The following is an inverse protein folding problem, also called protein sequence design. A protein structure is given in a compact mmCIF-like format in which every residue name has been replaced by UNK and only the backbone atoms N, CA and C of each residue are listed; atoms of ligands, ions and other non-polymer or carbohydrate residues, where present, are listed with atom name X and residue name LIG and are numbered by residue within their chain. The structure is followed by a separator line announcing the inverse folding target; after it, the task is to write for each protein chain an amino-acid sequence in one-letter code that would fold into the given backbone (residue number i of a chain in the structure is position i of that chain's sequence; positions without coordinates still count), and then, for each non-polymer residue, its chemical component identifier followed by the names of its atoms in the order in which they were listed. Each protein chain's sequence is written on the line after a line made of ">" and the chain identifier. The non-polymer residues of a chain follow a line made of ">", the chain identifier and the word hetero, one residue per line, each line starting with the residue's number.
data_IF_620877559316
#
_entry.id   IF_620877559316
#
_cell.length_a   1.000
_cell.length_b   1.000
_cell.length_c   1.000
_cell.angle_alpha   90.00
_cell.angle_beta   90.00
_cell.angle_gamma   90.00
#
_symmetry.space_group_name_H-M   'P 1'
#
loop_
_entity.id
_entity.type
_entity.pdbx_description
1 polymer ?
#
# COMPACT_ATOMS: atom_id res chain seq x y z
N UNK A 1 -25.50 16.54 20.59
CA UNK A 1 -24.42 16.41 21.54
C UNK A 1 -23.00 16.21 20.13
N UNK A 2 -22.07 16.69 19.71
CA UNK A 2 -21.64 16.09 18.71
C UNK A 2 -20.49 14.92 18.92
N UNK A 3 -21.11 14.05 18.15
CA UNK A 3 -20.31 12.84 17.98
C UNK A 3 -18.82 13.10 17.79
N UNK A 4 -17.72 12.81 18.70
CA UNK A 4 -16.26 12.99 18.19
C UNK A 4 -15.95 11.69 18.63
N UNK A 5 -15.46 11.68 17.00
CA UNK A 5 -14.67 10.32 16.74
C UNK A 5 -13.10 10.09 17.13
N UNK A 6 -13.09 9.39 18.26
CA UNK A 6 -11.76 8.97 18.89
C UNK A 6 -11.03 8.96 17.72
N UNK A 7 -9.27 9.86 17.74
CA UNK A 7 -8.62 9.32 16.96
C UNK A 7 -7.94 8.04 16.50
N UNK A 8 -7.79 7.30 17.49
CA UNK A 8 -8.07 5.61 17.67
C UNK A 8 -8.83 4.69 16.86
N UNK A 9 -10.47 5.54 16.71
CA UNK A 9 -11.17 5.06 15.58
C UNK A 9 -11.19 5.35 14.34
N UNK A 10 -11.26 6.44 14.43
CA UNK A 10 -10.86 7.13 12.59
C UNK A 10 -9.45 6.10 12.06
N UNK A 11 -8.21 6.00 12.84
CA UNK A 11 -7.59 4.86 12.24
C UNK A 11 -7.23 4.02 12.08
N UNK A 12 -8.52 3.13 12.93
CA UNK A 12 -8.95 1.81 12.96
C UNK A 12 -9.53 1.53 11.20
N UNK A 13 -10.18 2.41 11.22
CA UNK A 13 -11.25 2.63 10.36
C UNK A 13 -10.19 2.77 8.36
N UNK A 14 -9.43 3.62 9.06
CA UNK A 14 -8.67 3.88 7.68
C UNK A 14 -8.09 2.83 7.84
N UNK A 15 -7.07 1.97 8.83
CA UNK A 15 -6.79 1.20 8.05
C UNK A 15 -7.37 -0.24 7.83
N UNK A 16 -8.99 -0.83 8.49
CA UNK A 16 -9.42 -1.51 7.60
C UNK A 16 -10.44 -0.84 5.98
N UNK A 17 -10.28 0.21 5.93
CA UNK A 17 -10.53 0.47 4.61
C UNK A 17 -9.30 0.21 3.39
N UNK A 18 -8.26 0.52 3.77
CA UNK A 18 -6.56 0.07 3.04
C UNK A 18 -7.35 -1.35 3.01
N UNK A 19 -7.28 -2.27 4.00
CA UNK A 19 -6.98 -3.15 3.79
C UNK A 19 -8.15 -4.02 2.95
N UNK A 20 -9.30 -3.57 3.13
CA UNK A 20 -10.24 -3.86 1.88
C UNK A 20 -10.26 -3.88 0.44
N UNK A 21 -9.37 -2.40 0.31
CA UNK A 21 -8.60 -2.30 -1.09
C UNK A 21 -8.02 -3.30 -1.37
N UNK A 22 -7.05 -3.42 -0.62
CA UNK A 22 -5.84 -4.14 -0.58
C UNK A 22 -6.39 -5.79 -1.11
N UNK A 23 -7.01 -6.58 -0.45
CA UNK A 23 -7.60 -7.38 -0.58
C UNK A 23 -8.35 -7.99 -1.87
N UNK A 24 -9.21 -6.73 -2.08
CA UNK A 24 -10.21 -6.83 -3.26
C UNK A 24 -8.95 -6.87 -4.27
N UNK A 25 -8.15 -5.63 -4.55
CA UNK A 25 -7.35 -5.74 -5.39
C UNK A 25 -6.19 -7.51 -5.58
N UNK A 26 -5.87 -7.69 -4.46
CA UNK A 26 -5.44 -9.44 -4.14
C UNK A 26 -5.68 -10.12 -5.10
N UNK A 27 -7.77 -10.17 -4.29
CA UNK A 27 -8.38 -11.11 -5.38
C UNK A 27 -8.34 -10.84 -6.72
N UNK A 28 -8.43 -9.63 -7.34
CA UNK A 28 -8.52 -9.43 -8.78
C UNK A 28 -7.20 -9.72 -9.23
N UNK A 29 -6.06 -10.21 -8.83
CA UNK A 29 -4.65 -10.61 -8.89
C UNK A 29 -4.87 -11.84 -9.19
N UNK A 30 -6.05 -12.63 -8.81
CA UNK A 30 -5.85 -14.16 -8.89
C UNK A 30 -7.00 -14.58 -9.69
N UNK A 31 -7.73 -14.10 -9.82
CA UNK A 31 -9.38 -14.23 -10.95
C UNK A 31 -9.08 -13.85 -12.47
N UNK A 32 -8.44 -12.44 -12.38
CA UNK A 32 -8.19 -11.58 -14.23
C UNK A 32 -6.45 -11.21 -13.81
N UNK A 33 -5.53 -12.36 -13.63
CA UNK A 33 -4.18 -11.47 -13.93
C UNK A 33 -4.03 -10.99 -15.13
N UNK A 34 -4.75 -11.02 -16.36
CA UNK A 34 -4.32 -10.21 -17.40
C UNK A 34 -5.01 -8.56 -17.47
N UNK A 35 -5.75 -8.29 -16.20
CA UNK A 35 -5.94 -6.99 -15.65
C UNK A 35 -4.31 -6.28 -15.73
N UNK A 36 -3.68 -7.06 -14.91
CA UNK A 36 -2.29 -6.38 -14.54
C UNK A 36 -1.16 -6.55 -15.35
N UNK A 37 -0.95 -7.57 -16.60
CA UNK A 37 -0.10 -7.66 -17.47
C UNK A 37 0.54 -6.20 -17.72
N UNK A 38 -0.31 -5.42 -18.42
CA UNK A 38 -0.25 -3.98 -18.63
C UNK A 38 0.63 -2.89 -17.69
N UNK A 39 0.73 -3.30 -16.44
CA UNK A 39 1.80 -2.43 -15.67
C UNK A 39 2.79 -3.71 -14.97
N UNK A 40 2.91 -4.50 -15.43
CA UNK A 40 4.41 -5.38 -15.42
C UNK A 40 5.35 -4.88 -16.64
N UNK A 41 6.57 -4.46 -16.12
CA UNK A 41 7.28 -4.11 -17.20
C UNK A 41 8.13 -5.51 -17.84
N UNK A 42 8.27 -5.24 -19.45
CA UNK A 42 8.70 -6.25 -20.01
C UNK A 42 10.01 -6.29 -19.29
N UNK A 43 10.80 -6.03 -19.25
CA UNK A 43 12.13 -5.87 -18.60
C UNK A 43 12.52 -6.68 -17.23
N UNK A 44 11.51 -6.82 -16.90
CA UNK A 44 11.49 -7.42 -15.28
C UNK A 44 10.96 -8.74 -15.87
N UNK A 45 10.21 -9.20 -17.18
CA UNK A 45 9.45 -10.33 -17.44
C UNK A 45 10.66 -11.47 -18.23
N UNK A 46 10.52 -12.62 -17.93
CA UNK A 46 10.82 -13.93 -18.76
C UNK A 46 10.64 -14.18 -19.60
N UNK A 47 10.17 -14.76 -20.40
CA UNK A 47 9.61 -15.01 -21.84
C UNK A 47 8.65 -16.45 -21.49
N UNK A 48 7.60 -16.79 -21.37
CA UNK A 48 6.70 -18.02 -21.01
C UNK A 48 7.88 -19.42 -21.47
N UNK A 49 7.99 -19.61 -22.44
CA UNK A 49 9.20 -20.75 -22.79
C UNK A 49 10.51 -20.90 -21.01
N UNK A 50 10.70 -20.01 -20.64
CA UNK A 50 11.87 -19.68 -19.15
C UNK A 50 13.08 -19.61 -20.39
N UNK A 51 13.19 -20.20 -21.76
CA UNK A 51 14.17 -19.90 -22.29
C UNK A 51 15.41 -18.66 -22.53
N UNK A 52 14.17 -17.19 -22.76
CA UNK A 52 15.11 -16.05 -22.87
C UNK A 52 14.73 -15.12 -21.23
N UNK A 53 15.68 -14.38 -21.09
CA UNK A 53 15.62 -13.50 -20.14
C UNK A 53 15.52 -12.17 -20.90
N UNK A 54 14.57 -11.12 -20.83
CA UNK A 54 14.35 -9.93 -21.91
C UNK A 54 15.44 -9.32 -21.01
N UNK A 55 16.60 -9.51 -19.80
CA UNK A 55 17.22 -8.28 -19.41
C UNK A 55 17.68 -9.37 -17.70
N UNK A 56 18.99 -8.31 -17.60
CA UNK A 56 19.21 -8.96 -15.94
C UNK A 56 18.28 -8.82 -15.00
N UNK A 57 17.21 -8.53 -14.77
CA UNK A 57 15.90 -8.30 -13.98
C UNK A 57 15.03 -9.22 -14.26
N UNK A 58 14.98 -10.01 -15.65
CA UNK A 58 14.16 -10.75 -15.82
C UNK A 58 14.08 -12.57 -15.45
N UNK A 59 13.38 -12.12 -14.23
CA UNK A 59 13.98 -13.55 -13.10
C UNK A 59 12.45 -14.40 -13.24
N UNK A 60 11.17 -13.82 -13.19
CA UNK A 60 10.14 -14.50 -13.42
C UNK A 60 9.19 -14.28 -14.49
N UNK A 61 8.02 -14.70 -15.05
CA UNK A 61 7.27 -14.79 -15.96
C UNK A 61 6.35 -13.42 -15.23
N UNK A 62 5.76 -13.05 -16.30
CA UNK A 62 4.25 -11.67 -15.98
C UNK A 62 3.22 -12.31 -15.00
N UNK A 63 3.11 -13.64 -15.30
CA UNK A 63 2.32 -14.19 -14.41
C UNK A 63 2.96 -14.23 -12.81
N UNK A 64 3.45 -14.77 -12.83
CA UNK A 64 4.34 -14.88 -11.23
C UNK A 64 4.21 -13.41 -10.88
N UNK A 65 5.02 -12.74 -11.48
CA UNK A 65 4.66 -11.17 -11.11
C UNK A 65 3.80 -10.32 -10.52
N UNK A 66 2.52 -11.13 -11.30
CA UNK A 66 1.17 -10.39 -10.91
C UNK A 66 0.66 -10.80 -9.63
N UNK A 67 0.71 -12.69 -9.38
CA UNK A 67 1.33 -13.33 -8.07
C UNK A 67 1.73 -13.16 -7.25
N UNK A 68 2.49 -12.86 -7.34
CA UNK A 68 3.43 -12.56 -6.23
C UNK A 68 2.92 -11.06 -5.75
N UNK A 69 2.61 -10.12 -6.74
CA UNK A 69 2.05 -8.61 -6.28
C UNK A 69 0.85 -9.02 -5.64
N UNK A 70 -0.41 -9.46 -6.01
CA UNK A 70 -1.01 -10.11 -5.30
C UNK A 70 -1.12 -11.17 -3.91
N UNK A 71 -0.25 -11.75 -3.39
CA UNK A 71 -0.01 -12.30 -2.23
C UNK A 71 0.84 -11.39 -1.06
N UNK A 72 1.79 -9.99 -1.34
CA UNK A 72 2.24 -9.15 -1.33
C UNK A 72 1.14 -8.43 -0.03
N UNK A 73 -0.09 -7.80 -1.77
CA UNK A 73 -0.96 -7.23 -1.35
C UNK A 73 -2.02 -7.69 -0.43
N UNK A 74 -2.48 -8.74 -0.21
CA UNK A 74 -3.21 -9.79 1.18
C UNK A 74 -2.36 -10.00 1.79
N UNK A 75 -0.70 -10.16 2.29
CA UNK A 75 0.22 -10.66 2.98
C UNK A 75 0.26 -8.55 4.13
N UNK A 76 0.05 -7.42 3.27
CA UNK A 76 0.44 -6.58 3.80
C UNK A 76 -0.93 -5.87 4.93
N UNK A 77 -2.49 -6.71 3.60
CA UNK A 77 -3.75 -6.07 4.41
C UNK A 77 -4.10 -6.98 5.36
N UNK A 78 -3.92 -7.97 5.63
CA UNK A 78 -3.64 -8.59 6.90
C UNK A 78 -2.67 -8.20 7.91
N UNK A 79 -0.96 -7.79 7.76
CA UNK A 79 -0.23 -6.91 8.22
C UNK A 79 -1.12 -5.58 9.07
N UNK A 80 -1.92 -4.92 8.55
CA UNK A 80 -2.31 -3.78 8.70
C UNK A 80 -3.50 -3.80 10.06
N UNK A 81 -4.34 -5.07 9.85
CA UNK A 81 -5.45 -5.57 10.67
C UNK A 81 -4.76 -5.56 12.49
N UNK A 82 -3.38 -6.03 12.16
CA UNK A 82 -3.11 -6.43 13.73
C UNK A 82 -2.52 -4.95 14.46
N UNK A 83 -2.64 -4.08 15.47
CA UNK A 83 -1.74 -3.49 15.82
C UNK A 83 -0.65 -3.27 16.15
N UNK A 84 -0.20 -4.51 16.47
CA UNK A 84 1.52 -4.88 16.52
C UNK A 84 2.48 -4.80 15.14
N UNK A 85 1.47 -5.28 14.18
CA UNK A 85 2.39 -4.80 12.90
C UNK A 85 2.47 -4.25 11.62
N UNK A 86 1.16 -3.33 12.09
CA UNK A 86 0.40 -2.16 11.42
C UNK A 86 1.52 -0.92 10.51
N UNK A 87 1.87 -0.60 11.70
CA UNK A 87 3.11 0.40 11.32
C UNK A 87 4.22 -0.16 10.20
N UNK A 88 4.60 -1.67 10.26
CA UNK A 88 5.79 -2.30 9.85
C UNK A 88 4.91 -2.35 8.27
N UNK A 89 3.29 -2.81 8.51
CA UNK A 89 2.76 -3.18 7.02
C UNK A 89 2.71 -1.70 6.06
N UNK A 90 2.01 -0.68 6.78
CA UNK A 90 1.58 0.42 6.34
C UNK A 90 2.89 1.28 5.29
N UNK A 91 4.03 0.88 6.30
CA UNK A 91 5.19 1.11 5.11
C UNK A 91 5.87 0.23 4.29
N UNK A 92 5.37 -0.94 4.48
CA UNK A 92 5.47 -1.82 3.37
C UNK A 92 4.84 -1.55 2.24
N UNK A 93 3.39 -1.22 2.53
CA UNK A 93 2.43 -0.67 1.44
C UNK A 93 3.05 0.26 0.67
N UNK A 94 3.01 1.63 1.12
CA UNK A 94 3.91 3.04 0.70
C UNK A 94 5.14 2.27 0.07
N UNK A 95 6.23 1.49 0.03
CA UNK A 95 7.18 1.37 -0.42
C UNK A 95 6.16 0.16 -1.88
N UNK A 96 5.42 -0.59 -1.53
CA UNK A 96 5.04 -1.29 -2.85
C UNK A 96 4.00 -0.54 -4.02
N UNK A 97 3.42 0.58 -2.82
CA UNK A 97 2.79 1.59 -4.52
C UNK A 97 4.00 2.33 -5.26
N UNK A 98 5.10 2.72 -4.50
CA UNK A 98 6.14 3.54 -4.97
C UNK A 98 6.77 2.56 -5.96
N UNK A 99 7.16 1.46 -5.48
CA UNK A 99 7.75 0.27 -6.82
C UNK A 99 6.16 -0.15 -8.17
N UNK A 100 5.02 -0.34 -8.11
CA UNK A 100 4.37 -0.21 -8.98
C UNK A 100 4.25 0.98 -9.49
N UNK A 101 4.48 2.63 -8.99
CA UNK A 101 4.30 3.28 -9.73
C UNK A 101 5.16 4.01 -10.69
N UNK A 102 6.66 2.99 -10.84
CA UNK A 102 7.23 2.50 -12.23
C UNK A 102 6.95 1.74 -13.22
N UNK A 103 5.94 0.76 -12.52
CA UNK A 103 4.97 -0.31 -13.55
C UNK A 103 4.17 0.64 -14.65
N UNK A 104 3.55 2.15 -13.81
CA UNK A 104 2.64 2.52 -14.42
C UNK A 104 2.98 3.40 -14.93
N UNK A 105 3.85 4.30 -14.57
CA UNK A 105 5.04 5.29 -15.80
C UNK A 105 5.11 4.26 -16.87
N UNK A 106 5.85 2.98 -17.03
CA UNK A 106 6.32 2.40 -18.01
C UNK A 106 5.32 1.60 -18.93
N UNK A 107 3.82 1.77 -18.14
CA UNK A 107 2.54 1.55 -18.79
C UNK A 107 1.88 2.76 -19.83
N UNK A 108 2.17 3.97 -18.81
CA UNK A 108 1.95 5.13 -19.60
C UNK A 108 2.72 5.07 -20.72
N UNK A 109 4.13 5.25 -20.87
CA UNK A 109 5.01 5.19 -21.68
C UNK A 109 4.08 4.45 -22.95
N UNK A 110 4.27 3.05 -22.77
CA UNK A 110 3.68 1.88 -24.03
C UNK A 110 2.28 2.67 -24.38
N UNK A 111 1.47 2.71 -23.71
CA UNK A 111 0.11 3.67 -23.83
C UNK A 111 0.03 4.94 -25.71
N UNK A 112 0.81 5.68 -24.73
CA UNK A 112 1.78 6.60 -26.25
C UNK A 112 2.45 6.27 -26.81
N UNK A 113 2.97 4.93 -26.95
CA UNK A 113 3.81 4.28 -27.83
C UNK A 113 3.30 4.16 -29.07
N UNK A 114 3.77 3.72 -30.30
CA UNK A 114 3.56 3.64 -31.40
C UNK A 114 2.22 2.18 -31.54
N UNK A 115 1.93 1.42 -31.17
CA UNK A 115 1.04 0.20 -30.67
C UNK A 115 -0.32 0.74 -29.89
N UNK A 116 -0.11 1.87 -28.78
CA UNK A 116 -0.96 2.47 -27.90
C UNK A 116 -1.99 2.71 -28.42
N UNK A 117 -3.27 2.14 -27.42
CA UNK A 117 -4.65 2.46 -27.77
C UNK A 117 -5.50 3.80 -26.94
N UNK A 118 -6.54 4.42 -27.60
CA UNK A 118 -7.00 5.56 -27.29
C UNK A 118 -7.69 5.32 -25.58
N UNK A 119 -8.15 3.69 -25.62
CA UNK A 119 -8.11 3.42 -24.43
C UNK A 119 -7.23 3.32 -23.40
N UNK A 120 -6.46 2.61 -23.68
CA UNK A 120 -5.17 2.47 -23.16
C UNK A 120 -4.45 3.86 -22.18
N UNK A 121 -4.55 5.13 -22.93
CA UNK A 121 -3.82 6.53 -22.89
C UNK A 121 -4.89 6.55 -21.80
N UNK A 122 -6.37 6.58 -21.57
CA UNK A 122 -7.13 7.04 -21.05
C UNK A 122 -7.17 6.32 -19.82
N UNK A 123 -6.57 5.04 -19.12
CA UNK A 123 -7.07 4.27 -18.15
C UNK A 123 -5.14 4.57 -17.03
N UNK A 124 -4.77 4.71 -18.35
CA UNK A 124 -3.05 4.89 -17.22
C UNK A 124 -2.90 5.94 -16.90
N UNK A 125 -3.54 7.19 -18.64
CA UNK A 125 -3.63 8.84 -17.22
C UNK A 125 -4.34 8.74 -16.31
N UNK A 126 -5.35 8.46 -16.28
CA UNK A 126 -6.72 7.98 -15.34
C UNK A 126 -5.38 7.47 -14.16
N UNK A 127 -4.52 6.74 -14.12
CA UNK A 127 -3.95 6.05 -12.83
C UNK A 127 -3.57 6.51 -12.06
N UNK A 128 -1.78 6.54 -12.69
CA UNK A 128 -1.00 7.42 -12.31
C UNK A 128 -1.42 8.83 -11.28
N UNK A 129 -1.86 9.41 -11.43
CA UNK A 129 -2.55 11.00 -10.32
C UNK A 129 -2.47 9.35 -9.13
N UNK A 130 -3.24 8.83 -9.14
CA UNK A 130 -4.33 8.18 -7.88
C UNK A 130 -3.02 7.25 -7.12
N UNK A 131 -1.80 7.11 -8.14
CA UNK A 131 -1.12 6.62 -6.90
C UNK A 131 -0.30 7.32 -5.50
N UNK A 132 -0.69 8.80 -6.03
CA UNK A 132 0.14 9.24 -5.11
C UNK A 132 -0.86 9.48 -3.98
N UNK A 133 -2.24 9.43 -3.99
CA UNK A 133 -2.84 9.60 -2.63
C UNK A 133 -3.00 8.27 -2.12
N UNK A 134 -2.55 6.95 -2.94
CA UNK A 134 -2.60 5.29 -2.14
C UNK A 134 -1.07 5.95 -1.27
N UNK A 135 -0.40 6.19 -1.62
CA UNK A 135 0.68 6.48 -1.33
C UNK A 135 1.04 7.39 0.48
N UNK A 136 0.54 8.25 0.12
CA UNK A 136 0.52 9.00 1.08
C UNK A 136 -0.55 8.42 2.59
N UNK A 137 -2.01 7.74 2.07
CA UNK A 137 -2.41 7.69 3.26
C UNK A 137 -1.83 6.04 3.28
N UNK A 138 -1.24 5.20 2.66
CA UNK A 138 -0.83 3.82 3.58
C UNK A 138 0.58 4.60 4.25
N UNK A 139 1.37 5.78 4.33
CA UNK A 139 2.27 6.49 4.97
C UNK A 139 1.72 6.95 6.23
N UNK A 140 0.53 7.74 5.93
CA UNK A 140 0.03 8.22 7.35
C UNK A 140 -0.98 7.32 8.48
N UNK A 141 -0.96 6.18 7.80
CA UNK A 141 -0.69 4.94 8.65
C UNK A 141 -0.10 4.19 9.50
N UNK A 142 1.32 4.70 9.07
CA UNK A 142 2.70 4.97 9.99
C UNK A 142 2.12 5.28 10.83
N UNK A 143 1.69 6.42 11.32
CA UNK A 143 1.43 7.34 12.78
C UNK A 143 0.53 6.39 13.62
N UNK A 144 1.40 6.30 14.67
CA UNK A 144 0.18 5.72 15.94
C UNK A 144 -0.54 6.92 16.17
N UNK A 145 -1.62 6.59 16.94
CA UNK A 145 -2.20 7.26 17.31
C UNK A 145 -2.03 7.32 19.08
N UNK A 146 -0.67 8.36 19.25
CA UNK A 146 -0.20 8.59 20.49
C UNK A 146 -1.27 9.21 21.15
N UNK A 147 -1.79 8.51 22.39
CA UNK A 147 -2.41 9.00 23.43
C UNK A 147 -1.59 10.02 23.83
N UNK A 148 -2.28 11.76 23.61
CA UNK A 148 -1.56 12.87 24.95
C UNK A 148 -1.45 11.88 25.95
N UNK A 149 -0.01 12.01 26.73
CA UNK A 149 0.52 11.86 27.82
C UNK A 149 -0.77 12.77 28.19
N UNK A 150 -1.38 11.95 29.41
CA UNK A 150 -2.33 12.53 29.94
C UNK A 150 -1.29 13.48 31.38
N UNK A 151 -1.13 14.82 30.80
CA UNK A 151 -0.69 16.04 31.69
C UNK A 151 -1.34 16.26 32.93
N UNK A 152 -1.04 15.84 33.78
CA UNK A 152 -1.67 16.09 34.96
C UNK A 152 -1.79 15.39 35.84
N UNK A 153 -0.75 14.55 36.52
CA UNK A 153 -0.54 14.22 38.10
C UNK A 153 0.09 15.47 38.62
N UNK A 154 -0.61 16.16 39.47
CA UNK A 154 0.18 17.45 40.43
C UNK A 154 1.15 16.17 41.31
N UNK A 155 2.48 16.32 41.32
CA UNK A 155 3.52 16.07 42.30
C UNK A 155 2.54 16.39 43.53
N UNK A 156 2.87 15.09 44.30
CA UNK A 156 1.88 15.44 45.37
C UNK A 156 3.26 15.87 46.08
N UNK A 157 2.19 17.20 46.62
CA UNK A 157 2.72 18.14 48.07
C UNK A 157 3.28 17.31 49.06
N UNK A 158 4.74 18.35 49.99
CA UNK A 158 5.03 17.61 51.32
C UNK A 158 4.40 17.15 52.22
N UNK A 159 4.13 16.43 52.53
CA UNK A 159 3.36 15.67 53.95
C UNK A 159 4.06 16.40 54.90
N UNK A 160 3.35 17.72 55.48
CA UNK A 160 3.88 18.79 57.00
C UNK A 160 3.49 17.85 58.04
N UNK A 161 4.98 17.93 58.43
CA UNK A 161 5.41 17.38 59.79
C UNK A 161 4.26 16.91 60.76
N UNK A 162 4.18 15.43 61.77
CA UNK A 162 3.94 16.18 62.93
C UNK A 162 4.36 16.71 64.06
N UNK A 163 4.12 17.65 65.11
CA UNK A 163 4.56 18.07 66.06
C UNK A 163 4.98 16.81 66.88
N UNK A 164 5.96 16.58 67.78
CA UNK A 164 6.01 16.31 69.29
C UNK A 164 5.11 16.08 69.99
#
# INVERSE_FOLDING_TARGET
>A
MPFTWSARATQRLSAAAMSALLLTSAMKHFRDPAFFHQVVPDFLCRDDSGTRLNGPCAVMTRDEWVALSGLLEAGAAVGLLVPATRKAAAGGIAAMFTVFLAGHVDALRRAYGPAGSPGQRKVHTARLPLQVPLILWAWSLRKTALGKPALGMPAGGPVAGLPA
#
